data_IF_808744070782
#
_entry.id   IF_808744070782
#
_cell.length_a   1.000
_cell.length_b   1.000
_cell.length_c   1.000
_cell.angle_alpha   90.00
_cell.angle_beta   90.00
_cell.angle_gamma   90.00
#
_symmetry.space_group_name_H-M   'P 1'
#
loop_
_entity.id
_entity.type
_entity.pdbx_description
1 polymer ?
#
# COMPACT_ATOMS: atom_id res chain seq x y z
N UNK A 1 20.47 -49.53 -7.12
CA UNK A 1 21.26 -47.50 -7.11
C UNK A 1 19.82 -47.49 -7.26
N UNK A 2 19.48 -46.76 -6.29
CA UNK A 2 17.93 -46.46 -5.92
C UNK A 2 18.36 -44.50 -6.61
N UNK A 3 17.32 -43.89 -7.36
CA UNK A 3 17.60 -42.56 -7.52
C UNK A 3 17.22 -41.97 -6.24
N UNK A 4 17.23 -40.64 -6.11
CA UNK A 4 16.62 -40.06 -5.17
C UNK A 4 15.82 -38.92 -6.03
N UNK A 5 14.69 -38.88 -5.60
CA UNK A 5 13.58 -38.27 -6.34
C UNK A 5 13.70 -36.88 -5.12
N UNK A 6 14.03 -36.27 -5.72
CA UNK A 6 13.93 -34.58 -5.20
C UNK A 6 12.57 -33.87 -5.17
N UNK A 7 12.37 -33.90 -3.80
CA UNK A 7 10.89 -33.40 -3.40
C UNK A 7 11.64 -31.77 -3.64
N UNK A 8 11.13 -30.97 -4.52
CA UNK A 8 11.36 -29.82 -4.62
C UNK A 8 10.09 -29.55 -3.85
N UNK A 9 10.36 -29.11 -2.30
CA UNK A 9 8.82 -28.68 -1.16
C UNK A 9 8.51 -27.13 -2.46
N UNK A 10 7.56 -27.18 -2.73
CA UNK A 10 6.97 -25.68 -3.22
C UNK A 10 6.45 -25.16 -1.89
N UNK A 11 7.18 -24.05 -1.56
CA UNK A 11 6.93 -23.49 -0.90
C UNK A 11 5.28 -23.00 -1.01
N UNK A 12 4.05 -23.22 -0.21
CA UNK A 12 3.00 -22.86 -0.59
C UNK A 12 3.21 -21.21 -0.45
N UNK A 13 2.47 -20.41 -1.21
CA UNK A 13 2.78 -19.11 -1.40
C UNK A 13 1.73 -18.89 -0.39
N UNK A 14 1.97 -18.31 0.78
CA UNK A 14 0.78 -17.64 2.02
C UNK A 14 1.12 -16.82 1.98
N UNK A 15 -0.76 -16.43 1.10
CA UNK A 15 -1.16 -14.88 0.68
C UNK A 15 -1.74 -14.31 2.29
N UNK A 16 -1.71 -13.43 2.56
CA UNK A 16 -2.20 -12.23 3.44
C UNK A 16 -3.46 -11.78 3.04
N UNK A 17 -4.86 -12.13 3.94
CA UNK A 17 -5.49 -11.57 4.03
C UNK A 17 -6.05 -9.97 4.81
N UNK A 18 -6.54 -9.59 4.22
CA UNK A 18 -6.87 -8.33 5.44
C UNK A 18 -6.02 -6.97 5.35
N UNK A 19 -5.33 -6.88 3.66
CA UNK A 19 -4.36 -5.73 3.42
C UNK A 19 -4.71 -4.65 3.33
N UNK A 20 -4.17 -3.81 3.40
CA UNK A 20 -4.77 -2.33 2.83
C UNK A 20 -3.41 -1.28 2.31
N UNK A 21 -3.64 -0.92 1.11
CA UNK A 21 -3.25 0.42 0.39
C UNK A 21 -3.67 1.71 1.16
N UNK A 22 -2.21 2.45 1.88
CA UNK A 22 -2.09 4.24 1.54
C UNK A 22 -1.83 4.48 0.62
N UNK A 23 -2.34 5.13 -0.08
CA UNK A 23 -2.30 5.59 -1.31
C UNK A 23 -1.70 7.23 -0.76
N UNK A 24 -1.09 7.77 -1.10
CA UNK A 24 -0.85 9.74 -1.02
C UNK A 24 -1.26 9.89 -2.54
N UNK A 25 -1.91 10.73 -2.64
CA UNK A 25 -1.95 11.80 -4.14
C UNK A 25 -2.51 13.02 -3.87
N UNK A 26 -2.49 13.59 -5.37
CA UNK A 26 -2.66 15.00 -5.31
C UNK A 26 -3.93 15.38 -4.06
N UNK A 27 -3.64 16.63 -3.95
CA UNK A 27 -5.28 16.98 -2.78
C UNK A 27 -6.40 17.56 -3.85
N UNK A 28 -7.48 17.08 -3.50
CA UNK A 28 -8.93 17.37 -3.74
C UNK A 28 -9.77 17.34 -2.54
N UNK A 29 -10.19 18.59 -2.63
CA UNK A 29 -11.54 18.81 -2.04
C UNK A 29 -12.68 17.94 -2.13
N UNK A 30 -13.25 18.13 -1.15
CA UNK A 30 -14.74 17.29 -0.79
C UNK A 30 -16.06 17.78 0.30
N UNK A 31 -16.77 18.22 -0.45
CA UNK A 31 -17.71 19.20 0.97
C UNK A 31 -18.18 18.13 2.12
N UNK A 32 -18.18 16.50 2.12
CA UNK A 32 -17.57 15.94 3.05
C UNK A 32 -16.49 15.94 4.07
N UNK A 33 -15.79 16.97 3.49
CA UNK A 33 -14.35 16.66 4.45
C UNK A 33 -13.98 18.43 4.58
N UNK A 34 -13.67 19.12 5.78
CA UNK A 34 -12.91 19.98 6.41
C UNK A 34 -11.90 20.64 6.08
N UNK A 35 -11.13 19.51 5.46
CA UNK A 35 -9.93 19.96 4.90
C UNK A 35 -9.61 18.49 3.23
N UNK A 36 -8.79 19.44 2.75
CA UNK A 36 -8.20 18.66 1.49
C UNK A 36 -7.57 17.37 1.55
N UNK A 37 -8.32 16.10 0.92
CA UNK A 37 -7.81 14.79 1.15
C UNK A 37 -6.62 14.92 0.14
N UNK A 38 -5.68 14.25 1.18
CA UNK A 38 -4.30 13.60 -0.02
C UNK A 38 -4.20 12.20 0.41
N UNK A 39 -5.07 11.68 0.86
CA UNK A 39 -4.45 10.29 1.13
C UNK A 39 -5.84 9.62 1.21
N UNK A 40 -5.66 8.05 0.65
CA UNK A 40 -7.10 7.56 0.90
C UNK A 40 -6.61 5.77 1.09
N UNK A 41 -6.84 5.20 2.30
CA UNK A 41 -6.77 4.01 2.45
C UNK A 41 -8.06 3.45 1.46
N UNK A 42 -7.74 1.85 1.05
CA UNK A 42 -8.77 0.96 0.54
C UNK A 42 -8.14 -0.19 0.75
N UNK A 43 -8.88 -1.36 1.04
CA UNK A 43 -8.23 -2.78 1.18
C UNK A 43 -8.05 -2.87 -0.38
N UNK A 44 -7.01 -4.11 -0.30
CA UNK A 44 -5.90 -4.89 -1.55
C UNK A 44 -6.58 -5.07 -2.18
N UNK A 45 -7.77 -5.77 -2.28
CA UNK A 45 -8.62 -6.23 -2.84
C UNK A 45 -9.06 -5.47 -4.02
N UNK A 46 -9.57 -4.18 -3.74
CA UNK A 46 -10.13 -2.95 -4.54
C UNK A 46 -8.95 -3.25 -5.90
N UNK A 47 -7.86 -3.22 -6.15
CA UNK A 47 -6.93 -3.40 -6.93
C UNK A 47 -7.12 -4.41 -8.08
N UNK A 48 -8.07 -5.40 -7.65
CA UNK A 48 -8.74 -6.03 -8.70
C UNK A 48 -9.75 -5.63 -8.97
N UNK A 49 -10.85 -4.17 -8.95
CA UNK A 49 -11.51 -3.91 -9.73
C UNK A 49 -11.65 -3.99 -11.45
N UNK A 50 -12.69 -4.11 -11.66
CA UNK A 50 -12.47 -3.96 -13.34
C UNK A 50 -11.93 -2.38 -13.84
N UNK A 51 -12.13 -1.37 -13.11
CA UNK A 51 -11.72 -0.10 -13.33
C UNK A 51 -10.70 0.09 -13.00
N UNK A 52 -9.36 -0.64 -12.57
CA UNK A 52 -8.21 -0.79 -12.39
C UNK A 52 -7.43 -1.02 -13.40
N UNK A 53 -7.00 -0.89 -14.15
CA UNK A 53 -5.39 -1.00 -15.02
C UNK A 53 -5.02 -2.58 -14.53
N UNK A 54 -5.48 -3.93 -15.69
CA UNK A 54 -5.12 -5.11 -15.47
C UNK A 54 -4.14 -4.97 -16.24
N UNK A 55 -2.98 -6.01 -16.18
CA UNK A 55 -2.80 -7.43 -14.90
C UNK A 55 -2.00 -6.14 -13.76
N UNK A 56 -1.54 -5.08 -14.01
CA UNK A 56 -0.89 -3.69 -12.83
C UNK A 56 -1.64 -4.00 -11.75
N UNK A 57 -2.87 -3.53 -11.39
CA UNK A 57 -3.82 -3.69 -10.18
C UNK A 57 -3.53 -5.15 -9.18
N UNK A 58 -4.06 -5.82 -10.37
CA UNK A 58 -3.56 -7.39 -9.83
C UNK A 58 -2.14 -8.31 -9.30
N UNK A 59 -0.69 -7.21 -9.93
CA UNK A 59 0.42 -7.53 -10.16
C UNK A 59 0.49 -6.57 -8.05
N UNK A 60 0.13 -5.54 -8.37
CA UNK A 60 0.16 -4.88 -7.13
C UNK A 60 -0.45 -5.20 -5.58
N UNK A 61 -1.81 -5.73 -6.10
CA UNK A 61 -2.36 -6.77 -4.98
C UNK A 61 -1.34 -7.69 -4.60
N UNK A 62 -0.84 -8.65 -5.62
CA UNK A 62 0.15 -9.44 -4.96
C UNK A 62 1.29 -9.12 -3.91
N UNK A 63 1.57 -8.18 -4.75
CA UNK A 63 2.84 -7.18 -3.85
C UNK A 63 2.60 -6.94 -2.43
N UNK A 64 1.42 -6.32 -2.49
CA UNK A 64 0.64 -6.56 -0.96
C UNK A 64 0.13 -7.63 -0.03
N UNK A 65 -0.19 -8.73 -1.10
CA UNK A 65 -0.58 -9.85 -0.01
C UNK A 65 0.51 -10.62 0.06
N UNK A 66 1.65 -11.02 -0.50
CA UNK A 66 2.75 -11.94 -1.13
C UNK A 66 4.11 -11.84 -0.53
N UNK A 67 3.90 -10.48 -0.17
CA UNK A 67 5.52 -9.72 0.77
C UNK A 67 5.63 -11.35 1.94
N UNK A 68 7.10 -11.04 1.79
CA UNK A 68 7.05 -12.32 3.13
C UNK A 68 7.24 -11.19 4.59
N UNK A 69 6.37 -10.97 5.26
CA UNK A 69 6.29 -10.19 6.98
C UNK A 69 4.84 -9.84 6.78
N UNK A 70 4.24 -9.68 5.76
CA UNK A 70 2.75 -8.94 5.86
C UNK A 70 2.13 -9.58 6.72
N UNK A 71 1.49 -8.90 7.49
CA UNK A 71 0.29 -9.25 8.46
C UNK A 71 -1.36 -8.54 8.43
N UNK A 72 -2.24 -9.39 8.73
CA UNK A 72 -3.37 -8.95 8.77
C UNK A 72 -3.52 -7.83 9.25
N UNK A 73 -4.41 -6.84 8.80
CA UNK A 73 -4.95 -5.66 8.92
C UNK A 73 -3.73 -4.63 8.79
N UNK A 74 -3.02 -4.87 7.99
CA UNK A 74 -1.95 -4.15 7.96
C UNK A 74 -1.96 -3.35 6.73
N UNK A 75 -1.51 -1.90 7.41
CA UNK A 75 -1.71 -0.68 6.06
C UNK A 75 -0.33 -0.57 5.72
N UNK A 76 -0.69 -0.56 4.55
CA UNK A 76 1.20 -0.49 3.10
C UNK A 76 0.84 0.53 2.60
N UNK A 77 1.51 1.98 3.14
CA UNK A 77 1.95 2.85 2.30
C UNK A 77 2.20 2.45 0.85
N UNK A 78 2.36 3.18 -0.07
CA UNK A 78 2.77 2.49 -1.69
C UNK A 78 4.43 3.03 -1.55
N UNK A 79 4.77 3.96 -0.58
CA UNK A 79 6.46 4.46 -0.27
C UNK A 79 7.08 3.01 0.21
N UNK A 80 6.72 2.22 0.89
CA UNK A 80 6.66 0.79 1.92
C UNK A 80 7.03 -0.01 0.24
N UNK A 81 5.89 -0.08 -0.86
CA UNK A 81 6.16 -0.64 -1.62
C UNK A 81 6.86 -0.91 -2.61
N UNK A 82 7.48 0.56 -3.20
CA UNK A 82 8.15 1.18 -3.61
C UNK A 82 9.27 0.90 -2.93
N UNK A 83 10.11 0.95 -1.59
CA UNK A 83 11.12 0.28 -1.10
C UNK A 83 11.07 -0.91 -0.92
N UNK A 84 10.52 -2.04 -1.30
CA UNK A 84 10.06 -3.45 -1.29
C UNK A 84 10.47 -4.07 -2.36
N UNK A 85 10.67 -2.73 -3.26
CA UNK A 85 10.81 -3.27 -4.78
C UNK A 85 11.94 -2.20 -5.52
N UNK A 86 13.10 -2.49 -4.63
CA UNK A 86 14.87 -1.64 -4.67
C UNK A 86 14.64 -0.85 -5.01
N UNK A 87 13.78 0.25 -4.22
CA UNK A 87 13.43 1.56 -4.60
C UNK A 87 12.57 1.88 -5.07
N UNK A 88 11.81 1.55 -5.90
CA UNK A 88 10.96 1.83 -7.22
C UNK A 88 11.51 1.17 -8.64
N UNK A 89 13.15 0.45 -8.73
CA UNK A 89 13.68 0.16 -9.79
C UNK A 89 12.84 -1.19 -10.33
N UNK A 90 12.15 -1.70 -9.77
CA UNK A 90 11.66 -2.95 -10.05
C UNK A 90 10.00 -2.43 -10.70
N UNK A 91 9.59 -1.53 -10.18
CA UNK A 91 8.25 -1.30 -10.74
C UNK A 91 7.88 -1.25 -12.70
N UNK A 92 9.16 -1.10 -12.70
CA UNK A 92 8.36 -1.23 -14.31
C UNK A 92 8.68 -3.08 -14.52
N UNK A 93 8.77 -4.04 -13.84
CA UNK A 93 8.75 -5.09 -13.81
C UNK A 93 7.04 -5.88 -13.26
N UNK A 94 6.30 -5.07 -12.44
CA UNK A 94 5.33 -5.00 -11.78
C UNK A 94 4.36 -4.57 -12.45
N UNK A 95 4.18 -2.82 -12.52
CA UNK A 95 2.80 -1.93 -12.36
C UNK A 95 3.59 -0.25 -13.13
N UNK A 96 2.65 0.17 -14.07
CA UNK A 96 2.18 1.19 -13.81
C UNK A 96 1.82 1.96 -13.01
N UNK A 97 2.31 2.09 -11.78
CA UNK A 97 1.57 2.33 -10.12
C UNK A 97 0.81 3.77 -10.41
N UNK A 98 1.25 4.60 -10.95
CA UNK A 98 0.26 5.79 -10.54
C UNK A 98 -0.73 6.04 -11.28
N UNK A 99 -0.58 5.32 -12.78
CA UNK A 99 -2.26 4.96 -13.14
C UNK A 99 -3.01 3.42 -12.44
N UNK A 100 -2.60 2.92 -11.78
CA UNK A 100 -3.18 2.31 -10.54
C UNK A 100 -3.80 3.00 -9.79
N UNK A 101 -2.96 3.88 -9.36
CA UNK A 101 -3.26 4.58 -7.83
C UNK A 101 -4.34 5.67 -8.16
N UNK A 102 -4.08 6.50 -9.43
CA UNK A 102 -5.11 7.36 -9.70
C UNK A 102 -6.67 6.42 -10.22
N UNK A 103 -6.52 5.18 -10.85
CA UNK A 103 -7.97 4.54 -11.04
C UNK A 103 -8.48 4.30 -9.67
N UNK A 104 -7.57 3.80 -8.17
CA UNK A 104 -8.48 3.81 -7.17
C UNK A 104 -8.71 4.48 -6.26
N UNK A 105 -7.95 5.75 -6.57
CA UNK A 105 -8.57 6.85 -6.06
C UNK A 105 -9.83 7.54 -7.26
N UNK A 106 -9.74 7.17 -8.30
CA UNK A 106 -11.19 8.03 -8.97
C UNK A 106 -12.52 6.65 -8.69
N UNK A 107 -11.96 5.38 -8.18
CA UNK A 107 -13.21 4.49 -7.49
C UNK A 107 -13.69 4.72 -6.50
N UNK A 108 -12.37 5.56 -5.29
CA UNK A 108 -13.04 5.33 -4.10
C UNK A 108 -13.86 6.98 -3.94
N UNK A 109 -13.17 7.84 -4.64
CA UNK A 109 -14.13 9.31 -4.70
C UNK A 109 -15.42 9.11 -5.00
N UNK A 110 -15.66 8.01 -6.28
CA UNK A 110 -17.30 8.00 -6.83
C UNK A 110 -18.13 6.54 -6.16
N UNK A 111 -17.57 6.52 -5.04
CA UNK A 111 -18.06 5.21 -4.07
C UNK A 111 -18.05 3.80 -4.77
N UNK A 112 -17.23 3.51 -5.58
CA UNK A 112 -16.70 2.36 -6.32
C UNK A 112 -16.06 1.46 -4.93
N UNK A 113 -16.15 1.58 -4.03
CA UNK A 113 -15.58 0.76 -3.10
C UNK A 113 -15.54 1.58 -1.75
N UNK A 114 -15.04 0.79 -0.55
CA UNK A 114 -14.97 1.45 0.61
C UNK A 114 -13.94 1.96 0.81
N UNK A 115 -13.45 2.94 1.26
CA UNK A 115 -12.70 3.52 1.40
C UNK A 115 -12.43 5.00 2.55
N UNK A 116 -11.14 4.81 2.74
CA UNK A 116 -10.78 5.83 4.05
C UNK A 116 -10.18 7.34 3.32
N UNK A 117 -11.09 8.49 2.74
CA UNK A 117 -10.01 9.22 2.73
C UNK A 117 -10.22 10.23 3.59
N UNK A 118 -8.73 11.16 3.70
CA UNK A 118 -7.66 11.39 4.43
C UNK A 118 -7.27 12.86 4.07
N UNK A 119 -7.35 13.67 5.13
CA UNK A 119 -6.33 15.26 4.88
C UNK A 119 -5.32 14.45 5.75
N UNK A 120 -4.36 14.27 5.52
CA UNK A 120 -2.92 13.79 6.26
C UNK A 120 -2.38 15.04 6.58
N UNK A 121 -2.16 15.58 7.64
CA UNK A 121 -0.71 16.59 8.09
C UNK A 121 0.23 16.42 7.34
N UNK A 122 0.70 17.92 7.21
CA UNK A 122 1.80 18.00 5.90
C UNK A 122 3.64 16.86 6.95
N UNK A 123 3.60 16.42 8.18
CA UNK A 123 4.12 15.94 8.92
C UNK A 123 4.27 14.12 8.49
N UNK A 124 3.00 13.72 8.87
CA UNK A 124 2.70 12.50 8.63
C UNK A 124 2.74 12.21 7.24
N UNK A 125 2.13 13.11 6.31
CA UNK A 125 2.45 12.70 4.66
C UNK A 125 3.50 12.99 4.15
N UNK A 126 4.26 13.40 4.89
CA UNK A 126 6.23 13.64 4.32
C UNK A 126 6.49 12.45 5.27
N UNK A 127 6.24 11.38 6.29
CA UNK A 127 6.62 10.30 6.51
C UNK A 127 6.12 9.27 6.51
N UNK A 128 4.65 9.19 5.71
CA UNK A 128 4.67 7.86 4.96
C UNK A 128 4.62 7.42 3.41
N UNK A 129 4.99 8.72 3.15
CA UNK A 129 5.93 9.16 1.99
C UNK A 129 7.09 8.62 1.65
N UNK A 130 8.21 8.98 2.70
CA UNK A 130 9.06 8.24 2.85
C UNK A 130 9.21 7.07 2.98
N UNK A 131 10.39 6.33 2.54
CA UNK A 131 10.91 5.22 3.07
C UNK A 131 10.72 4.76 4.30
N UNK A 132 10.73 2.97 4.58
CA UNK A 132 10.45 2.57 6.05
C UNK A 132 11.76 3.62 6.82
N UNK A 133 13.12 3.39 6.43
CA UNK A 133 14.56 4.33 6.75
C UNK A 133 14.60 5.61 6.75
N UNK A 134 13.82 6.38 6.37
CA UNK A 134 13.95 7.59 5.83
C UNK A 134 14.16 8.27 7.00
N UNK A 135 14.90 9.30 7.12
CA UNK A 135 15.02 10.88 8.75
C UNK A 135 14.66 11.91 7.56
N UNK A 136 13.88 12.48 7.81
CA UNK A 136 13.58 13.81 6.86
C UNK A 136 14.37 15.22 8.33
N UNK A 137 14.49 15.92 7.74
CA UNK A 137 14.85 16.81 8.47
C UNK A 137 13.19 18.28 8.46
N UNK A 138 13.14 18.72 9.27
CA UNK A 138 12.19 19.70 9.30
C UNK A 138 12.50 21.26 9.96
N UNK A 139 11.88 21.70 8.78
CA UNK A 139 12.58 23.37 9.33
C UNK A 139 11.87 24.04 9.74
N UNK A 140 11.43 24.38 11.04
CA UNK A 140 9.75 25.48 11.58
C UNK A 140 10.26 26.77 11.18
N UNK A 141 8.77 27.71 11.41
CA UNK A 141 8.98 28.83 11.10
C UNK A 141 9.88 29.73 11.79
N UNK A 142 10.13 29.60 12.75
CA UNK A 142 10.92 29.84 13.89
C UNK A 142 12.72 30.01 13.70
N UNK A 143 13.10 29.29 12.77
CA UNK A 143 14.49 29.03 12.16
C UNK A 143 15.02 27.56 12.78
N UNK A 144 14.22 27.09 13.64
CA UNK A 144 14.49 25.68 14.32
C UNK A 144 14.94 24.57 13.35
N UNK A 145 15.38 23.55 13.67
CA UNK A 145 15.13 22.26 13.28
C UNK A 145 15.19 21.16 14.51
N UNK A 146 13.99 20.36 13.25
CA UNK A 146 13.73 18.86 14.01
C UNK A 146 13.80 17.89 13.05
N UNK A 147 14.35 16.94 13.55
CA UNK A 147 14.30 15.77 13.07
C UNK A 147 12.88 14.72 13.44
N UNK A 148 12.64 14.09 12.04
CA UNK A 148 11.37 12.50 11.94
C UNK A 148 12.00 11.70 11.64
N UNK A 149 11.74 10.76 11.67
CA UNK A 149 12.13 9.14 11.16
C UNK A 149 11.39 8.14 11.32
N UNK A 150 11.88 6.97 10.90
CA UNK A 150 11.56 6.04 11.13
C UNK A 150 10.74 5.30 12.53
N UNK A 151 10.64 5.47 13.52
CA UNK A 151 10.17 5.31 14.62
C UNK A 151 8.63 6.20 14.36
N UNK A 152 8.79 7.65 14.52
CA UNK A 152 7.27 8.44 14.30
C UNK A 152 6.77 8.34 12.83
N UNK A 153 7.01 8.08 12.07
CA UNK A 153 6.58 6.75 10.68
C UNK A 153 6.00 5.69 11.23
N UNK A 154 6.71 4.84 11.64
CA UNK A 154 5.54 3.64 12.33
C UNK A 154 4.41 3.86 13.28
N UNK A 155 5.06 4.96 14.11
CA UNK A 155 3.89 5.23 15.52
C UNK A 155 2.28 6.00 14.17
N UNK A 156 2.45 6.51 13.21
CA UNK A 156 1.39 6.82 12.37
C UNK A 156 1.04 5.99 11.93
N UNK A 157 1.54 4.56 11.18
CA UNK A 157 1.14 3.68 10.49
C UNK A 157 0.83 2.95 11.50
N UNK A 158 0.79 2.90 12.88
CA UNK A 158 -0.14 2.08 13.78
C UNK A 158 -1.59 2.58 14.31
N UNK A 159 -1.46 3.71 14.24
CA UNK A 159 -2.40 4.68 14.37
C UNK A 159 -3.30 4.53 13.02
N UNK A 160 -3.14 4.30 12.11
CA UNK A 160 -3.76 4.20 10.92
C UNK A 160 -4.23 2.90 10.81
N UNK A 161 -3.61 1.49 11.45
CA UNK A 161 -3.81 0.34 11.29
C UNK A 161 -4.68 0.30 12.65
N UNK A 162 -4.43 0.78 13.66
CA UNK A 162 -6.30 1.00 14.34
C UNK A 162 -7.00 1.56 13.97
N UNK A 163 -6.83 2.82 13.35
CA UNK A 163 -8.18 3.06 12.35
C UNK A 163 -9.13 2.51 11.35
N UNK A 164 -8.22 1.68 10.59
CA UNK A 164 -8.85 0.33 9.80
C UNK A 164 -9.49 -0.59 10.36
N UNK A 165 -8.75 -1.17 11.59
CA UNK A 165 -9.41 -2.09 12.44
C UNK A 165 -10.67 -1.89 12.91
N UNK A 166 -10.99 -0.74 13.69
CA UNK A 166 -11.76 -0.21 14.25
C UNK A 166 -13.46 -0.04 12.98
N UNK A 167 -12.85 0.53 12.06
CA UNK A 167 -13.98 0.52 10.74
C UNK A 167 -14.20 -1.02 10.28
N UNK A 168 -13.78 -2.09 10.35
CA UNK A 168 -13.59 -2.96 10.01
C UNK A 168 -14.36 -4.25 11.38
N UNK A 169 -14.16 -3.56 12.39
CA UNK A 169 -15.45 -4.59 13.13
C UNK A 169 -16.50 -4.16 13.23
N UNK A 170 -17.00 -2.94 12.58
CA UNK A 170 -18.42 -2.46 12.19
C UNK A 170 -19.05 -3.59 10.64
N UNK A 171 -18.04 -3.62 10.12
CA UNK A 171 -18.27 -4.58 8.80
C UNK A 171 -17.08 -4.78 7.74
N UNK A 172 -16.67 -5.69 7.48
CA UNK A 172 -15.57 -5.59 6.28
C UNK A 172 -15.74 -5.09 5.04
N UNK A 173 -14.72 -3.97 5.01
CA UNK A 173 -14.02 -3.32 3.87
C UNK A 173 -15.09 -3.86 2.42
N UNK A 174 -16.13 -3.34 2.05
CA UNK A 174 -16.40 -3.55 0.66
C UNK A 174 -15.43 -3.09 -0.40
N UNK A 175 -14.78 -3.78 -1.36
CA UNK A 175 -13.42 -3.86 -2.26
C UNK A 175 -13.99 -2.88 -3.48
N UNK A 176 -15.43 -3.01 -3.79
CA UNK A 176 -16.15 -3.43 -4.84
C UNK A 176 -16.75 -4.35 -5.55
N UNK A 177 -17.65 -3.97 -6.53
CA UNK A 177 -17.94 -5.42 -7.59
C UNK A 177 -16.86 -6.19 -8.33
N UNK A 178 -17.67 -7.54 -8.87
CA UNK A 178 -16.71 -8.17 -10.10
C UNK A 178 -15.37 -8.02 -10.12
N UNK A 179 -14.91 -8.16 -8.65
CA UNK A 179 -13.34 -8.82 -8.75
C UNK A 179 -12.89 -9.30 -9.62
N UNK A 180 -11.79 -9.12 -10.44
CA UNK A 180 -11.34 -9.97 -11.59
C UNK A 180 -9.97 -10.96 -10.54
N UNK A 181 -9.58 -12.37 -10.76
CA UNK A 181 -9.02 -12.70 -9.97
C UNK A 181 -7.38 -12.82 -10.80
N UNK A 182 -5.88 -11.88 -9.46
CA UNK A 182 -4.64 -11.78 -9.57
C UNK A 182 -4.24 -12.39 -10.44
N UNK A 183 -3.35 -12.09 -11.16
CA UNK A 183 -2.67 -12.63 -12.33
C UNK A 183 -1.69 -13.69 -11.62
N UNK A 184 -1.52 -14.98 -12.32
CA UNK A 184 -0.86 -15.93 -11.98
C UNK A 184 0.94 -15.51 -12.45
N UNK A 185 1.44 -14.60 -13.05
CA UNK A 185 2.46 -14.54 -13.92
C UNK A 185 2.94 -12.68 -13.41
N UNK A 186 4.47 -12.85 -12.69
CA UNK A 186 5.09 -13.77 -12.71
C UNK A 186 4.55 -14.48 -11.48
N UNK A 187 5.58 -15.77 -11.73
CA UNK A 187 5.18 -16.89 -10.57
C UNK A 187 5.41 -16.48 -9.34
N UNK A 188 7.02 -15.63 -9.07
CA UNK A 188 7.29 -15.32 -8.31
C UNK A 188 7.30 -13.32 -8.24
N UNK A 189 7.16 -12.67 -7.46
CA UNK A 189 7.31 -11.06 -7.38
C UNK A 189 8.65 -10.98 -7.06
N UNK A 190 9.14 -10.00 -7.93
CA UNK A 190 10.48 -9.44 -7.87
C UNK A 190 10.82 -8.56 -6.47
N UNK A 191 10.57 -9.04 -5.59
CA UNK A 191 10.62 -8.38 -3.98
C UNK A 191 12.27 -8.35 -3.93
N UNK A 192 12.61 -7.07 -3.47
CA UNK A 192 14.31 -6.69 -3.27
C UNK A 192 14.22 -5.38 -2.46
N UNK A 193 13.83 -5.62 -1.20
CA UNK A 193 13.86 -4.57 -0.26
C UNK A 193 15.20 -4.24 -0.36
N UNK A 194 15.24 -2.13 -0.86
CA UNK A 194 16.30 -1.61 -0.65
C UNK A 194 17.05 -1.43 0.18
N UNK A 195 18.66 -1.82 0.13
CA UNK A 195 19.36 -1.88 1.14
C UNK A 195 20.33 -0.53 0.73
N UNK A 196 20.37 0.60 1.70
CA UNK A 196 20.89 1.30 1.63
C UNK A 196 22.33 0.87 2.05
N UNK A 197 23.17 1.41 1.50
CA UNK A 197 25.04 1.62 1.61
C UNK A 197 25.29 2.35 2.39
#
# INVERSE_FOLDING_TARGET
MARPTSAATEREHVTVQDVYLLALHEPYQSPQHPVPINATIVHALTLLHPAVPQPDGGRMYRCLTEFPGRTPGEVVPLSTLTFELDGGQLWPQVADWERVVDAVVHIARHQGCDAMPMGLPQVAAVLVGGGPNTVHELYQPDGSRSQTGPVERQQHLDELTGHVRRFAAEGPFWPGDNLVSPPREPRVLPYKPYRSN
#
